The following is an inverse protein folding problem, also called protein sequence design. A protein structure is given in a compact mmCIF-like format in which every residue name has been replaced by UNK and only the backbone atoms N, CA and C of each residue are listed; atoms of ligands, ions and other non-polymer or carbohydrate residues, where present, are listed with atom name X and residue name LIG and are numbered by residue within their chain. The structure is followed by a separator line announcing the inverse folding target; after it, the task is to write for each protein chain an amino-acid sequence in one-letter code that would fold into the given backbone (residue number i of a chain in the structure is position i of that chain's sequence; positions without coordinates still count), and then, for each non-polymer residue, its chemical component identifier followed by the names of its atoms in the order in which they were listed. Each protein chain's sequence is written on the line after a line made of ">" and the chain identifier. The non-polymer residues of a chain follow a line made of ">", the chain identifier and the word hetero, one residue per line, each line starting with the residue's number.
data_IF_148415882941
#
_entry.id   IF_148415882941
#
_cell.length_a   1.000
_cell.length_b   1.000
_cell.length_c   1.000
_cell.angle_alpha   90.00
_cell.angle_beta   90.00
_cell.angle_gamma   90.00
#
_symmetry.space_group_name_H-M   'P 1'
#
loop_
_entity.id
_entity.type
_entity.pdbx_description
1 polymer ?
#
# COMPACT_ATOMS: atom_id res chain seq x y z
N UNK A 1 -56.87 25.87 -45.40
CA UNK A 1 -57.33 25.15 -44.04
C UNK A 1 -57.77 23.61 -44.31
N UNK A 2 -56.91 23.21 -43.41
CA UNK A 2 -57.56 21.29 -43.10
C UNK A 2 -55.96 21.03 -41.90
N UNK A 3 -56.86 21.01 -40.85
CA UNK A 3 -55.86 20.50 -39.69
C UNK A 3 -55.78 19.13 -39.34
N UNK A 4 -55.00 18.11 -39.79
CA UNK A 4 -54.86 16.71 -39.69
C UNK A 4 -54.36 16.30 -38.45
N UNK A 5 -54.86 15.93 -37.47
CA UNK A 5 -54.76 15.05 -36.30
C UNK A 5 -54.18 13.96 -36.53
N UNK A 6 -52.69 13.32 -36.23
CA UNK A 6 -51.50 11.95 -35.89
C UNK A 6 -51.84 11.81 -34.83
N UNK A 7 -53.31 11.48 -34.02
CA UNK A 7 -52.88 10.87 -32.85
C UNK A 7 -52.96 9.36 -33.18
N UNK A 8 -51.64 8.82 -33.60
CA UNK A 8 -51.25 7.29 -33.33
C UNK A 8 -50.00 7.31 -33.01
N UNK A 9 -49.23 5.98 -31.93
CA UNK A 9 -48.52 5.69 -31.72
C UNK A 9 -47.33 5.90 -30.79
N UNK A 10 -48.45 6.09 -29.06
CA UNK A 10 -47.80 6.19 -27.68
C UNK A 10 -48.50 4.79 -27.26
N UNK A 11 -47.73 3.41 -28.15
CA UNK A 11 -48.32 2.71 -26.74
C UNK A 11 -46.86 1.26 -27.15
N UNK A 12 -46.17 2.09 -28.12
CA UNK A 12 -45.13 0.69 -28.09
C UNK A 12 -43.73 0.98 -27.61
N UNK A 13 -43.62 1.91 -27.12
CA UNK A 13 -42.41 2.37 -25.69
C UNK A 13 -42.62 2.02 -24.54
N UNK A 14 -43.58 1.28 -23.72
CA UNK A 14 -43.78 0.55 -22.29
C UNK A 14 -43.53 -0.78 -22.63
N UNK A 15 -43.80 -1.23 -23.35
CA UNK A 15 -43.40 -2.80 -23.46
C UNK A 15 -41.81 -2.94 -23.61
N UNK A 16 -40.77 -2.11 -24.27
CA UNK A 16 -39.68 -2.37 -24.28
C UNK A 16 -38.70 -1.91 -23.13
N UNK A 17 -39.86 -1.83 -22.01
CA UNK A 17 -38.35 -0.90 -20.53
C UNK A 17 -38.75 -2.22 -19.84
N UNK A 18 -39.56 -3.68 -19.90
CA UNK A 18 -40.17 -4.65 -19.21
C UNK A 18 -39.52 -6.00 -19.91
N UNK A 19 -38.81 -5.41 -20.91
CA UNK A 19 -37.69 -6.80 -21.42
C UNK A 19 -36.14 -6.18 -21.29
N UNK A 20 -35.60 -5.22 -21.26
CA UNK A 20 -34.90 -4.62 -20.59
C UNK A 20 -33.85 -4.87 -19.29
N UNK A 21 -34.82 -5.13 -18.19
CA UNK A 21 -34.33 -5.65 -16.95
C UNK A 21 -33.80 -7.07 -16.68
N UNK A 22 -34.22 -8.28 -17.58
CA UNK A 22 -34.38 -9.55 -17.88
C UNK A 22 -32.59 -10.16 -18.21
N UNK A 23 -31.86 -9.17 -18.86
CA UNK A 23 -30.70 -9.23 -19.19
C UNK A 23 -29.82 -8.75 -17.55
N UNK A 24 -30.18 -8.66 -17.02
CA UNK A 24 -29.41 -8.39 -16.06
C UNK A 24 -27.90 -9.43 -15.49
N UNK A 25 -26.36 -9.51 -16.01
CA UNK A 25 -25.39 -10.60 -15.48
C UNK A 25 -25.62 -10.67 -14.31
N UNK A 26 -26.09 -11.97 -13.64
CA UNK A 26 -25.78 -12.25 -12.38
C UNK A 26 -24.37 -11.81 -12.01
N UNK A 27 -23.80 -10.43 -11.62
CA UNK A 27 -22.83 -9.98 -10.83
C UNK A 27 -22.72 -11.00 -9.63
N UNK A 28 -22.14 -12.15 -9.37
CA UNK A 28 -21.38 -12.79 -8.83
C UNK A 28 -20.49 -11.96 -7.78
N UNK A 29 -21.11 -11.37 -7.13
CA UNK A 29 -20.69 -11.09 -5.84
C UNK A 29 -19.44 -12.12 -5.04
N UNK A 30 -18.74 -12.44 -5.76
CA UNK A 30 -18.47 -13.73 -4.76
C UNK A 30 -17.80 -12.78 -3.26
N UNK A 31 -18.07 -12.89 -2.18
CA UNK A 31 -18.36 -12.37 -0.91
C UNK A 31 -16.33 -12.54 -0.64
N UNK A 32 -15.96 -11.36 -1.02
CA UNK A 32 -14.35 -11.59 -1.04
C UNK A 32 -14.54 -11.08 0.44
N UNK A 33 -14.20 -11.97 1.48
CA UNK A 33 -14.03 -11.67 2.73
C UNK A 33 -13.05 -11.01 2.98
N UNK A 34 -14.26 -9.64 3.11
CA UNK A 34 -13.15 -8.62 4.05
C UNK A 34 -12.65 -8.94 5.38
N UNK A 35 -11.45 -9.22 4.88
CA UNK A 35 -10.67 -9.63 6.46
C UNK A 35 -10.49 -8.26 7.18
N UNK A 36 -11.31 -7.92 7.85
CA UNK A 36 -10.77 -6.57 8.64
C UNK A 36 -9.73 -7.05 9.64
N UNK A 37 -8.30 -7.17 9.18
CA UNK A 37 -7.42 -6.84 10.02
C UNK A 37 -7.44 -6.28 11.18
N UNK A 38 -7.85 -6.85 12.45
CA UNK A 38 -7.93 -6.14 13.64
C UNK A 38 -6.41 -5.32 13.96
N UNK A 39 -5.42 -4.22 13.74
CA UNK A 39 -3.97 -4.45 14.08
C UNK A 39 -3.71 -4.81 15.70
N UNK A 40 -3.70 -5.92 16.01
CA UNK A 40 -3.18 -6.55 16.81
C UNK A 40 -2.12 -6.83 16.98
N UNK A 41 -1.35 -6.13 16.26
CA UNK A 41 0.26 -5.83 16.36
C UNK A 41 0.36 -4.74 17.62
N UNK A 42 1.19 -5.15 18.91
CA UNK A 42 1.21 -3.45 19.69
C UNK A 42 2.79 -3.53 19.18
N UNK A 43 2.35 -1.99 19.10
CA UNK A 43 3.69 -1.64 19.22
C UNK A 43 4.23 -0.52 20.46
N UNK A 44 5.18 -0.11 20.20
CA UNK A 44 6.13 0.52 21.28
C UNK A 44 5.35 1.97 21.31
N UNK A 45 5.14 2.59 22.21
CA UNK A 45 4.32 3.84 22.32
C UNK A 45 5.30 5.27 21.96
N UNK A 46 6.47 4.55 22.05
CA UNK A 46 7.43 6.03 21.81
C UNK A 46 8.42 5.77 20.50
N UNK A 47 8.26 4.66 19.73
CA UNK A 47 9.24 4.73 18.53
C UNK A 47 8.28 4.11 17.51
N UNK A 48 7.11 3.45 18.18
CA UNK A 48 6.52 2.97 16.60
C UNK A 48 6.66 1.64 16.12
N UNK A 49 7.65 1.21 16.92
CA UNK A 49 8.56 -0.36 16.45
C UNK A 49 7.11 -1.32 16.80
N UNK A 50 7.48 -2.39 16.23
CA UNK A 50 6.45 -3.48 17.16
C UNK A 50 7.08 -4.27 18.51
N UNK A 51 6.03 -4.34 19.49
CA UNK A 51 6.62 -4.91 20.65
C UNK A 51 7.29 -6.38 20.64
N UNK A 52 8.33 -6.67 20.32
CA UNK A 52 8.68 -7.69 20.20
C UNK A 52 9.95 -8.11 21.54
N UNK A 53 11.33 -9.34 21.41
CA UNK A 53 11.73 -9.32 22.82
C UNK A 53 12.87 -8.43 22.04
N UNK A 54 13.33 -8.55 20.72
CA UNK A 54 14.54 -7.67 20.64
C UNK A 54 14.52 -6.04 20.15
N UNK A 55 13.18 -5.59 20.62
CA UNK A 55 12.92 -4.39 19.92
C UNK A 55 13.54 -3.11 21.25
N UNK A 56 14.11 -3.38 22.53
CA UNK A 56 15.12 -2.85 22.81
C UNK A 56 16.41 -2.78 22.86
N UNK A 57 17.07 -3.57 21.74
CA UNK A 57 18.11 -3.46 21.48
C UNK A 57 18.30 -2.95 20.06
N UNK A 58 17.23 -3.19 19.25
CA UNK A 58 17.00 -2.36 17.89
C UNK A 58 16.84 -0.72 18.41
N UNK A 59 16.16 -0.38 19.21
CA UNK A 59 15.88 1.15 19.85
C UNK A 59 16.96 1.66 19.86
N UNK A 60 18.16 0.84 21.29
CA UNK A 60 19.46 1.29 21.33
C UNK A 60 20.27 1.69 20.32
N UNK A 61 20.27 0.79 19.70
CA UNK A 61 21.45 0.86 18.01
C UNK A 61 21.03 1.11 17.15
N UNK A 62 19.77 1.37 16.65
CA UNK A 62 19.15 2.09 15.68
C UNK A 62 18.49 3.92 15.37
N UNK A 63 18.41 4.12 16.66
CA UNK A 63 17.61 4.76 17.16
C UNK A 63 18.37 6.18 17.72
N UNK A 64 19.48 6.00 18.26
CA UNK A 64 20.38 6.99 18.77
C UNK A 64 21.45 8.21 17.51
N UNK A 65 20.95 8.08 16.93
CA UNK A 65 21.14 9.15 15.45
C UNK A 65 19.96 9.66 15.31
N UNK A 66 18.95 9.32 14.79
CA UNK A 66 17.76 9.78 14.34
C UNK A 66 16.66 9.16 14.99
N UNK A 67 14.97 9.39 14.67
CA UNK A 67 14.06 9.11 14.82
C UNK A 67 13.67 7.71 14.03
N UNK A 68 13.16 6.30 14.56
CA UNK A 68 12.35 5.27 14.13
C UNK A 68 11.38 5.63 13.19
N UNK A 69 11.00 7.16 12.82
CA UNK A 69 10.19 6.76 11.70
C UNK A 69 10.68 6.76 10.24
N UNK A 70 11.91 6.65 10.22
CA UNK A 70 12.60 6.28 9.23
C UNK A 70 12.91 4.74 8.84
N UNK A 71 12.95 3.92 10.35
CA UNK A 71 12.60 2.21 10.25
C UNK A 71 10.89 2.05 9.62
N UNK A 72 10.14 2.95 9.87
CA UNK A 72 8.71 2.61 9.92
C UNK A 72 8.50 3.18 8.38
N UNK A 73 8.99 3.53 8.07
CA UNK A 73 8.38 4.21 6.15
C UNK A 73 9.40 3.21 5.30
N UNK A 74 10.29 2.71 5.44
CA UNK A 74 11.11 1.52 4.51
C UNK A 74 11.09 0.50 4.75
N UNK A 75 11.07 -0.39 3.68
CA UNK A 75 10.89 -1.99 3.50
C UNK A 75 11.71 -2.49 3.01
N UNK A 76 12.55 -3.13 3.40
CA UNK A 76 13.74 -3.87 2.64
C UNK A 76 14.04 -5.53 3.04
N UNK A 77 14.78 -6.05 2.03
CA UNK A 77 15.18 -7.56 2.02
C UNK A 77 16.29 -7.48 3.33
N UNK A 78 17.03 -8.43 3.43
CA UNK A 78 17.84 -8.12 4.60
C UNK A 78 19.15 -7.72 4.11
N UNK A 79 19.18 -8.38 2.46
CA UNK A 79 20.36 -7.18 2.21
C UNK A 79 20.55 -5.89 2.26
N UNK A 80 19.54 -5.83 2.05
CA UNK A 80 18.88 -4.24 1.79
C UNK A 80 18.91 -3.35 3.24
N UNK A 81 18.87 -4.05 4.20
CA UNK A 81 18.88 -3.68 5.23
C UNK A 81 20.28 -3.48 6.09
N UNK A 82 20.78 -4.99 5.68
CA UNK A 82 22.60 -4.72 6.02
C UNK A 82 23.16 -3.68 5.30
N UNK A 83 23.09 -3.53 3.64
CA UNK A 83 23.73 -2.40 3.03
C UNK A 83 22.82 -1.17 3.75
N UNK A 84 21.96 -0.57 4.32
CA UNK A 84 21.76 0.53 4.88
C UNK A 84 22.80 0.59 5.88
N UNK A 85 23.10 -0.57 6.93
CA UNK A 85 24.15 -0.59 7.91
C UNK A 85 25.33 -0.25 7.65
N UNK A 86 25.89 -0.75 6.68
CA UNK A 86 26.83 -0.78 6.18
C UNK A 86 27.05 0.57 5.59
N UNK A 87 26.46 1.10 4.83
CA UNK A 87 26.11 2.85 4.76
C UNK A 87 26.32 3.42 5.20
N UNK A 88 25.56 3.50 6.48
CA UNK A 88 25.68 4.04 8.25
C UNK A 88 26.80 4.77 8.36
N UNK A 89 27.65 2.85 8.74
CA UNK A 89 29.09 2.83 9.29
C UNK A 89 29.92 3.11 8.30
N UNK A 90 29.78 3.31 7.14
CA UNK A 90 31.38 3.94 6.04
C UNK A 90 30.50 5.93 6.01
N UNK A 91 29.34 6.14 6.48
CA UNK A 91 29.02 7.54 6.23
C UNK A 91 28.84 8.43 7.02
N UNK A 92 28.34 7.70 8.39
CA UNK A 92 27.57 8.66 9.63
C UNK A 92 27.72 8.48 10.80
N UNK A 93 28.96 7.10 10.94
CA UNK A 93 30.15 6.94 11.85
C UNK A 93 28.89 6.01 13.08
N UNK A 94 28.43 5.16 12.34
CA UNK A 94 27.55 4.55 13.04
C UNK A 94 28.90 3.29 13.00
N UNK A 95 28.85 3.07 14.51
CA UNK A 95 30.03 1.63 15.57
C UNK A 95 29.57 0.30 14.70
N UNK A 96 30.38 -0.68 14.93
CA UNK A 96 30.31 -1.96 14.29
C UNK A 96 29.25 -2.73 15.69
N UNK A 97 28.32 -3.28 14.74
CA UNK A 97 27.44 -4.14 15.52
C UNK A 97 27.43 -5.09 16.00
N UNK A 98 28.53 -5.93 15.64
CA UNK A 98 29.40 -7.18 16.06
C UNK A 98 27.91 -8.54 15.66
N UNK A 99 27.75 -9.24 17.05
CA UNK A 99 27.09 -9.92 17.44
C UNK A 99 25.90 -10.03 17.35
N UNK A 100 25.17 -8.22 17.46
CA UNK A 100 24.15 -7.68 17.95
C UNK A 100 23.69 -7.38 16.42
N UNK A 101 24.26 -7.61 15.14
CA UNK A 101 23.95 -7.12 13.76
C UNK A 101 22.85 -8.28 13.75
N UNK A 102 22.98 -9.65 13.47
CA UNK A 102 22.16 -10.69 13.03
C UNK A 102 21.01 -10.83 13.80
N UNK A 103 20.70 -10.10 14.89
CA UNK A 103 19.22 -10.10 15.21
C UNK A 103 18.42 -8.85 14.79
N UNK A 104 19.41 -8.12 14.83
CA UNK A 104 18.73 -6.55 14.75
C UNK A 104 18.39 -7.17 13.13
N UNK A 105 19.03 -7.55 12.40
CA UNK A 105 18.82 -7.99 11.10
C UNK A 105 17.29 -8.36 10.90
N UNK A 106 17.35 -9.72 11.91
CA UNK A 106 15.92 -10.59 11.79
C UNK A 106 14.99 -10.07 11.81
N UNK A 107 14.67 -8.96 13.29
CA UNK A 107 13.95 -7.91 13.53
C UNK A 107 13.58 -7.50 12.51
N UNK A 108 14.22 -6.49 11.70
CA UNK A 108 14.29 -5.64 11.20
C UNK A 108 13.38 -6.76 9.33
N UNK A 109 14.21 -7.62 9.32
CA UNK A 109 13.01 -8.57 8.43
C UNK A 109 11.40 -8.94 8.39
N UNK A 110 11.53 -9.34 9.84
CA UNK A 110 10.87 -9.73 10.58
C UNK A 110 9.30 -8.87 10.73
N UNK A 111 9.39 -7.12 10.75
CA UNK A 111 8.50 -6.39 10.81
C UNK A 111 8.43 -5.75 9.96
N UNK A 112 9.44 -5.13 9.21
CA UNK A 112 9.98 -3.90 8.50
C UNK A 112 10.62 -4.70 7.11
N UNK A 113 10.39 -6.08 6.57
CA UNK A 113 10.76 -6.55 5.45
C UNK A 113 9.71 -6.41 4.11
N UNK A 114 10.23 -6.48 2.64
CA UNK A 114 9.43 -6.02 1.87
C UNK A 114 8.16 -6.64 1.51
N UNK A 115 6.76 -5.98 1.69
CA UNK A 115 5.64 -6.22 1.84
C UNK A 115 5.37 -6.17 0.05
N UNK A 116 4.39 -7.08 -0.20
CA UNK A 116 3.78 -7.37 -1.27
C UNK A 116 2.83 -6.45 -1.43
N UNK A 117 2.67 -5.45 -2.52
CA UNK A 117 2.13 -4.15 -2.68
C UNK A 117 1.79 -4.47 -4.07
N UNK A 118 0.56 -4.01 -4.31
CA UNK A 118 -0.19 -4.22 -5.68
C UNK A 118 0.08 -2.85 -6.46
N UNK A 119 0.38 -1.85 -5.66
CA UNK A 119 0.46 -0.53 -6.00
C UNK A 119 1.79 0.38 -5.44
N UNK A 120 2.39 1.18 -5.57
CA UNK A 120 3.76 1.33 -5.05
C UNK A 120 3.64 3.08 -4.40
N UNK A 121 2.46 3.78 -4.69
CA UNK A 121 1.76 4.53 -4.38
C UNK A 121 2.23 6.01 -4.82
N UNK A 122 3.40 5.39 -5.99
CA UNK A 122 4.28 6.06 -7.32
C UNK A 122 3.11 6.85 -8.35
N UNK A 123 3.20 7.85 -9.20
CA UNK A 123 2.58 8.19 -10.21
C UNK A 123 2.63 8.13 -11.00
N UNK A 124 1.67 6.83 -11.93
CA UNK A 124 2.13 6.13 -13.37
C UNK A 124 2.59 7.56 -14.17
N UNK A 125 3.60 6.42 -14.87
CA UNK A 125 4.04 7.64 -16.35
C UNK A 125 3.06 8.14 -17.24
N UNK A 126 3.59 9.36 -17.57
CA UNK A 126 1.97 10.50 -18.13
C UNK A 126 2.08 9.50 -19.55
N UNK A 127 1.36 9.78 -20.08
CA UNK A 127 1.24 8.77 -21.47
C UNK A 127 0.77 9.63 -22.45
N UNK A 128 1.74 9.74 -23.27
CA UNK A 128 1.44 10.59 -24.20
C UNK A 128 1.81 12.37 -23.84
N UNK A 129 2.53 12.62 -23.81
CA UNK A 129 3.13 13.96 -23.57
C UNK A 129 3.66 14.43 -24.94
N UNK A 130 2.97 15.95 -25.29
CA UNK A 130 3.20 16.99 -26.02
C UNK A 130 3.44 17.78 -25.21
N UNK A 131 4.83 17.97 -25.32
CA UNK A 131 5.95 19.59 -24.96
C UNK A 131 5.83 20.11 -26.28
N UNK A 132 5.63 21.49 -25.92
CA UNK A 132 5.24 22.95 -26.80
C UNK A 132 6.99 22.77 -26.79
N UNK A 133 6.88 23.79 -28.10
CA UNK A 133 8.14 24.31 -28.34
C UNK A 133 8.46 25.52 -28.20
N UNK A 134 9.79 26.16 -27.58
CA UNK A 134 9.99 26.80 -27.05
C UNK A 134 10.11 27.81 -28.15
#
# INVERSE_FOLDING_TARGET
>A
MKLVNISLGLSVLLAGWLALSALSPAISRTTEKTVVMTDSVKRDPNTGLVADEHLTLVVAQCTACHSSKLILQNRFTRDGWKEKIRWMQRTQKLWDLGESEPVILDYLVKHYGPEQKTFDGRRKPLLAIQWYKL
#
